data_IF_227367508034
#
_entry.id   IF_227367508034
#
_cell.length_a   1.000
_cell.length_b   1.000
_cell.length_c   1.000
_cell.angle_alpha   90.00
_cell.angle_beta   90.00
_cell.angle_gamma   90.00
#
_symmetry.space_group_name_H-M   'P 1'
#
loop_
_entity.id
_entity.type
_entity.pdbx_description
1 polymer ?
#
# COMPACT_ATOMS: atom_id res chain seq x y z
N UNK A 1 10.38 19.33 -16.35
CA UNK A 1 10.55 17.67 -16.49
C UNK A 1 9.50 16.62 -16.06
N UNK A 2 8.73 16.67 -17.47
CA UNK A 2 7.20 15.48 -17.27
C UNK A 2 7.88 14.43 -17.00
N UNK A 3 7.39 13.54 -15.93
CA UNK A 3 7.45 11.77 -16.00
C UNK A 3 5.73 11.54 -16.84
N UNK A 4 5.96 10.44 -17.52
CA UNK A 4 4.85 9.45 -17.57
C UNK A 4 4.59 8.76 -16.42
N UNK A 5 3.09 8.97 -16.14
CA UNK A 5 2.79 8.39 -14.59
C UNK A 5 1.68 7.17 -14.97
N UNK A 6 1.50 6.26 -14.44
CA UNK A 6 0.67 5.45 -14.76
C UNK A 6 0.10 4.83 -13.47
N UNK A 7 -1.54 4.89 -13.42
CA UNK A 7 -2.05 3.67 -11.85
C UNK A 7 -2.73 2.70 -12.46
N UNK A 8 -2.73 1.82 -11.68
CA UNK A 8 -3.10 0.70 -11.59
C UNK A 8 -4.39 -0.05 -10.62
N UNK A 9 -5.34 -0.28 -10.73
CA UNK A 9 -6.37 -1.01 -10.07
C UNK A 9 -7.30 -1.69 -10.74
N UNK A 10 -7.69 -2.92 -9.74
CA UNK A 10 -8.31 -3.73 -9.73
C UNK A 10 -10.30 -3.17 -10.07
N UNK A 11 -10.23 -1.92 -9.38
CA UNK A 11 -11.50 -1.76 -9.37
C UNK A 11 -11.90 -0.44 -10.39
N UNK A 12 -13.29 -1.03 -11.28
CA UNK A 12 -13.31 -0.66 -12.28
C UNK A 12 -13.26 1.29 -11.54
N UNK A 13 -14.15 1.52 -10.52
CA UNK A 13 -14.50 3.01 -10.23
C UNK A 13 -13.66 3.85 -9.65
N UNK A 14 -12.40 3.02 -9.08
CA UNK A 14 -11.61 4.03 -8.71
C UNK A 14 -10.86 4.62 -9.98
N UNK A 15 -10.60 3.51 -11.00
CA UNK A 15 -9.91 3.63 -12.27
C UNK A 15 -10.65 4.94 -13.26
N UNK A 16 -12.06 4.67 -13.53
CA UNK A 16 -12.97 6.11 -13.56
C UNK A 16 -12.75 7.02 -12.56
N UNK A 17 -12.76 7.35 -11.52
CA UNK A 17 -12.73 8.50 -10.65
C UNK A 17 -11.19 8.92 -11.22
N UNK A 18 -10.48 8.48 -10.97
CA UNK A 18 -9.06 8.24 -11.35
C UNK A 18 -8.76 9.01 -12.42
N UNK A 19 -9.17 8.79 -13.74
CA UNK A 19 -9.34 9.49 -15.25
C UNK A 19 -9.97 10.60 -15.28
N UNK A 20 -11.05 10.56 -14.44
CA UNK A 20 -11.96 11.76 -14.14
C UNK A 20 -10.87 13.11 -13.22
N UNK A 21 -10.37 13.04 -12.52
CA UNK A 21 -9.91 13.65 -11.46
C UNK A 21 -8.67 14.51 -12.66
N UNK A 22 -8.00 13.30 -12.99
CA UNK A 22 -6.62 13.45 -13.91
C UNK A 22 -7.24 14.70 -15.17
N UNK A 23 -7.88 14.42 -15.99
CA UNK A 23 -8.70 15.26 -16.84
C UNK A 23 -9.25 16.44 -16.29
N UNK A 24 -9.82 16.48 -15.37
CA UNK A 24 -9.90 17.58 -14.55
C UNK A 24 -9.10 18.89 -14.07
N UNK A 25 -7.52 17.98 -13.71
CA UNK A 25 -6.84 18.79 -13.63
C UNK A 25 -5.43 18.75 -15.01
N UNK A 26 -6.17 18.46 -15.51
CA UNK A 26 -5.01 18.68 -17.29
C UNK A 26 -4.32 18.06 -16.96
N UNK A 27 -4.33 16.61 -16.36
CA UNK A 27 -2.85 15.31 -15.78
C UNK A 27 -3.13 14.68 -17.11
N UNK A 28 -1.70 14.17 -17.46
CA UNK A 28 -1.75 12.83 -18.73
C UNK A 28 -1.30 11.97 -17.33
N UNK A 29 -2.01 10.67 -17.30
CA UNK A 29 -1.99 9.75 -16.21
C UNK A 29 -2.59 8.60 -17.24
N UNK A 30 -1.82 7.73 -17.34
CA UNK A 30 -2.34 6.14 -17.57
C UNK A 30 -3.03 5.72 -16.49
N UNK A 31 -4.08 5.26 -16.80
CA UNK A 31 -5.45 4.45 -15.44
C UNK A 31 -5.55 2.83 -16.13
N UNK A 32 -4.94 2.08 -16.02
CA UNK A 32 -5.25 0.48 -15.99
C UNK A 32 -5.79 -0.10 -15.28
N UNK A 33 -7.19 -0.34 -15.66
CA UNK A 33 -7.98 -1.53 -14.97
C UNK A 33 -7.00 -3.29 -15.23
N UNK A 34 -6.53 -3.53 -13.68
CA UNK A 34 -5.92 -5.25 -13.64
C UNK A 34 -5.88 -5.26 -12.32
N UNK A 35 -5.45 -6.67 -12.14
CA UNK A 35 -4.91 -7.69 -11.28
C UNK A 35 -3.40 -7.59 -11.12
N UNK A 36 -3.18 -6.29 -9.97
CA UNK A 36 -1.50 -6.24 -10.09
C UNK A 36 -0.99 -7.34 -9.70
N UNK A 37 -1.35 -8.93 -9.58
CA UNK A 37 -0.41 -9.66 -9.25
C UNK A 37 -0.05 -10.33 -10.37
N UNK A 38 -0.61 -10.05 -11.81
CA UNK A 38 -0.67 -10.51 -12.73
C UNK A 38 -0.51 -9.82 -13.68
N UNK A 39 -0.50 -8.55 -13.57
CA UNK A 39 0.36 -7.27 -14.40
C UNK A 39 1.63 -7.27 -15.33
N UNK A 40 1.86 -7.15 -15.92
CA UNK A 40 2.82 -7.32 -16.83
C UNK A 40 3.55 -5.89 -17.56
N UNK A 41 3.95 -5.16 -17.07
CA UNK A 41 4.66 -3.67 -16.86
C UNK A 41 6.24 -3.76 -18.15
N UNK A 42 6.76 -5.39 -18.15
CA UNK A 42 7.78 -5.62 -18.53
C UNK A 42 8.57 -4.64 -19.13
N UNK A 43 9.57 -4.41 -17.57
CA UNK A 43 10.51 -3.15 -17.86
C UNK A 43 10.04 -1.62 -18.50
N UNK A 44 8.66 -1.30 -17.88
CA UNK A 44 8.66 0.06 -18.25
C UNK A 44 8.64 1.03 -17.63
N UNK A 45 8.61 0.60 -16.35
CA UNK A 45 8.64 2.13 -14.91
C UNK A 45 10.12 2.02 -14.30
N UNK A 46 10.64 3.44 -14.10
CA UNK A 46 11.76 3.94 -13.52
C UNK A 46 10.98 3.93 -11.78
N UNK A 47 10.73 3.66 -11.76
CA UNK A 47 9.92 3.83 -10.10
C UNK A 47 8.57 3.16 -10.37
N UNK A 48 7.92 2.80 -9.02
CA UNK A 48 6.73 2.55 -8.78
C UNK A 48 6.20 2.39 -7.31
N UNK A 49 5.10 3.04 -6.99
CA UNK A 49 4.94 3.44 -5.50
C UNK A 49 3.28 2.87 -4.56
N UNK A 50 3.91 2.26 -3.70
CA UNK A 50 2.34 1.74 -2.72
C UNK A 50 2.00 2.22 -1.73
N UNK A 51 1.31 3.15 -1.68
CA UNK A 51 0.89 4.04 -0.55
C UNK A 51 -0.01 3.35 0.46
N UNK A 52 -0.37 4.47 1.63
CA UNK A 52 -1.21 4.54 2.04
C UNK A 52 -1.44 2.88 2.69
N UNK A 53 -0.86 1.96 3.29
CA UNK A 53 -0.82 0.44 3.58
C UNK A 53 -2.18 0.11 2.41
N UNK A 54 -1.45 0.15 0.90
CA UNK A 54 -2.50 -0.63 0.16
C UNK A 54 -1.96 -1.63 -0.31
N UNK A 55 -0.70 -2.34 0.09
CA UNK A 55 -0.32 -3.59 0.34
C UNK A 55 -0.42 -4.66 2.05
N UNK A 56 -0.89 -5.64 1.77
CA UNK A 56 -1.11 -6.54 2.66
C UNK A 56 -2.94 -7.38 2.59
N UNK A 57 -3.87 -6.19 1.06
CA UNK A 57 -5.28 -7.19 1.25
C UNK A 57 -5.56 -7.97 0.62
N UNK A 58 -4.47 -9.24 0.45
CA UNK A 58 -4.44 -10.36 -0.19
C UNK A 58 -4.59 -11.34 0.93
N UNK A 59 -5.42 -12.65 0.27
CA UNK A 59 -5.34 -13.33 1.42
C UNK A 59 -4.28 -14.75 2.06
N UNK A 60 -3.40 -14.61 1.01
CA UNK A 60 -2.45 -15.70 1.06
C UNK A 60 -1.21 -14.82 0.73
N UNK A 61 -0.20 -15.06 1.96
CA UNK A 61 1.26 -14.74 1.55
C UNK A 61 1.73 -14.79 0.16
N UNK A 62 1.46 -15.85 -0.49
CA UNK A 62 2.00 -16.03 -1.70
C UNK A 62 1.35 -14.99 -3.08
N UNK A 63 -0.15 -14.80 -2.49
CA UNK A 63 -0.59 -13.65 -3.10
C UNK A 63 0.32 -11.93 -3.34
N UNK A 64 0.76 -11.97 -1.62
CA UNK A 64 1.51 -10.35 -1.40
C UNK A 64 3.36 -10.57 -1.89
N UNK A 65 3.52 -12.09 -2.37
CA UNK A 65 4.71 -12.41 -2.93
C UNK A 65 4.42 -12.05 -4.42
N UNK A 66 3.15 -12.77 -5.12
CA UNK A 66 3.00 -12.76 -6.30
C UNK A 66 2.90 -10.88 -6.68
N UNK A 67 2.18 -9.88 -5.95
CA UNK A 67 2.12 -8.56 -5.98
C UNK A 67 3.79 -8.18 -6.36
N UNK A 68 4.56 -8.33 -5.48
CA UNK A 68 6.10 -7.72 -5.49
C UNK A 68 6.89 -8.22 -6.89
N UNK A 69 6.81 -9.30 -7.35
CA UNK A 69 7.22 -10.26 -7.94
C UNK A 69 6.32 -9.53 -9.62
N UNK A 70 5.65 -9.40 -9.60
CA UNK A 70 4.59 -8.66 -10.60
C UNK A 70 5.60 -6.86 -10.76
N UNK A 71 5.48 -6.40 -9.70
CA UNK A 71 5.96 -4.84 -9.95
C UNK A 71 7.20 -5.07 -10.18
N UNK A 72 8.24 -6.33 -9.88
CA UNK A 72 10.04 -6.18 -10.05
C UNK A 72 9.92 -6.28 -11.27
N UNK A 73 9.09 -7.45 -12.34
CA UNK A 73 9.15 -7.39 -13.47
C UNK A 73 8.75 -5.79 -14.60
N UNK A 74 7.68 -5.15 -13.67
CA UNK A 74 7.58 -3.87 -14.49
C UNK A 74 8.29 -2.74 -13.94
N UNK A 75 9.40 -2.84 -13.22
CA UNK A 75 10.10 -1.96 -13.03
C UNK A 75 11.72 -1.93 -14.14
N UNK A 76 12.08 -1.06 -14.64
CA UNK A 76 12.97 -1.01 -15.58
C UNK A 76 14.55 -1.86 -14.82
N UNK A 77 15.59 -2.11 -15.20
CA UNK A 77 16.94 -2.17 -13.83
C UNK A 77 17.42 -0.86 -13.71
N UNK A 78 18.25 -1.25 -12.49
CA UNK A 78 17.71 -0.33 -11.40
C UNK A 78 16.61 0.89 -11.14
N UNK A 79 15.40 0.31 -11.34
CA UNK A 79 14.20 1.11 -10.76
C UNK A 79 14.01 0.65 -9.70
N UNK A 80 12.96 1.43 -9.02
CA UNK A 80 12.56 0.77 -7.53
C UNK A 80 11.06 1.08 -6.91
N UNK A 81 11.06 0.27 -5.67
CA UNK A 81 9.61 -0.07 -5.37
C UNK A 81 9.53 0.87 -3.94
N UNK A 82 8.73 1.74 -3.78
CA UNK A 82 8.55 2.10 -2.36
C UNK A 82 7.09 1.76 -1.99
N UNK A 83 7.07 1.00 -0.65
CA UNK A 83 5.98 0.69 -0.01
C UNK A 83 6.11 1.28 1.24
N UNK A 84 4.90 2.10 1.40
CA UNK A 84 4.17 2.70 2.77
C UNK A 84 3.13 2.14 3.32
N UNK A 85 3.42 1.71 4.71
CA UNK A 85 2.28 1.22 5.18
C UNK A 85 2.61 1.24 7.11
N UNK A 86 1.51 0.73 7.48
CA UNK A 86 1.68 0.94 9.03
C UNK A 86 1.96 -0.99 9.25
N UNK A 87 2.99 -0.64 10.18
CA UNK A 87 3.99 -2.36 10.26
C UNK A 87 3.28 -2.69 11.94
N UNK A 88 3.77 -4.02 12.05
CA UNK A 88 3.60 -4.59 13.62
C UNK A 88 4.68 -3.52 14.54
N UNK A 89 5.85 -3.37 14.60
CA UNK A 89 6.35 -2.29 15.18
C UNK A 89 5.74 -1.17 15.26
N UNK A 90 5.05 -0.15 14.49
CA UNK A 90 4.23 0.96 15.09
C UNK A 90 2.73 0.51 15.89
N UNK A 91 2.12 -0.37 15.03
CA UNK A 91 0.83 -0.79 15.85
C UNK A 91 0.83 -0.80 17.61
N UNK A 92 2.12 -2.01 17.70
CA UNK A 92 2.33 -2.40 18.73
C UNK A 92 2.47 -1.26 19.63
N UNK A 93 2.74 0.02 19.63
CA UNK A 93 2.54 1.41 20.22
C UNK A 93 0.82 2.00 20.49
N UNK A 94 0.34 2.00 19.38
CA UNK A 94 -0.39 2.44 19.38
C UNK A 94 -1.44 2.04 18.65
N UNK A 95 -1.47 1.02 19.01
CA UNK A 95 -3.10 0.00 18.64
C UNK A 95 -4.32 0.66 19.34
N UNK A 96 -5.32 0.82 19.12
CA UNK A 96 -6.48 0.69 19.56
C UNK A 96 -7.21 -0.02 19.22
N UNK A 97 -8.06 -0.72 19.53
CA UNK A 97 -9.02 -1.52 19.11
C UNK A 97 -10.63 -0.31 18.87
N UNK A 98 -10.84 0.38 19.31
CA UNK A 98 -11.69 0.81 18.91
C UNK A 98 -11.74 2.54 18.88
N UNK A 99 -12.15 3.00 17.79
CA UNK A 99 -12.00 4.58 17.47
C UNK A 99 -13.24 5.79 16.79
N UNK A 100 -13.38 6.44 17.23
CA UNK A 100 -14.36 7.30 16.47
C UNK A 100 -13.76 8.60 16.70
N UNK A 101 -14.28 9.10 15.21
CA UNK A 101 -14.05 10.64 14.63
C UNK A 101 -15.16 11.50 13.93
N UNK A 102 -15.40 12.39 14.89
CA UNK A 102 -16.02 13.74 13.85
C UNK A 102 -15.55 14.02 12.70
N UNK A 103 -16.02 14.08 11.45
CA UNK A 103 -15.22 14.71 10.53
C UNK A 103 -16.23 16.26 9.97
N UNK A 104 -15.59 17.43 9.26
CA UNK A 104 -16.02 18.41 9.33
C UNK A 104 -17.37 18.48 8.77
N UNK A 105 -17.57 17.54 8.24
CA UNK A 105 -19.45 17.24 7.47
C UNK A 105 -20.02 16.60 8.18
N UNK A 106 -20.28 16.59 9.60
CA UNK A 106 -21.12 15.87 10.28
C UNK A 106 -20.89 14.56 10.53
N UNK A 107 -20.13 14.13 9.83
CA UNK A 107 -19.78 12.56 9.62
C UNK A 107 -19.12 11.80 10.88
N UNK A 108 -19.83 11.08 11.30
CA UNK A 108 -18.91 10.06 12.04
C UNK A 108 -18.76 8.64 11.73
N UNK A 109 -17.31 8.93 12.21
CA UNK A 109 -16.30 7.11 11.15
C UNK A 109 -15.75 6.30 12.79
N UNK A 110 -16.32 5.37 12.97
CA UNK A 110 -16.11 4.58 13.93
C UNK A 110 -15.55 3.76 13.06
N UNK A 111 -14.27 3.18 14.03
CA UNK A 111 -13.63 2.04 13.76
C UNK A 111 -13.15 1.25 14.76
N UNK A 112 -13.74 -0.15 14.72
CA UNK A 112 -13.01 -1.10 15.33
C UNK A 112 -11.84 -1.86 14.77
N UNK A 113 -11.07 -2.55 15.60
CA UNK A 113 -9.68 -3.63 15.02
C UNK A 113 -9.32 -4.75 15.72
N UNK A 114 -9.51 -5.79 15.48
CA UNK A 114 -8.80 -6.95 16.21
C UNK A 114 -7.83 -7.74 15.56
N UNK A 115 -6.94 -8.10 15.75
CA UNK A 115 -5.71 -8.74 15.35
C UNK A 115 -5.78 -10.69 15.32
N UNK A 116 -5.56 -11.07 14.30
CA UNK A 116 -5.88 -12.85 13.88
C UNK A 116 -4.25 -13.00 14.15
N UNK A 117 -3.97 -14.46 14.63
CA UNK A 117 -3.28 -14.93 13.87
C UNK A 117 -1.95 -14.62 14.26
N UNK A 118 -1.11 -14.77 15.44
CA UNK A 118 -0.64 -13.61 16.45
C UNK A 118 0.12 -12.76 15.68
N UNK A 119 -0.78 -11.63 15.14
CA UNK A 119 -0.32 -10.63 14.91
C UNK A 119 -0.26 -10.90 13.49
N UNK A 120 -0.68 -11.70 12.13
CA UNK A 120 -0.69 -11.94 11.01
C UNK A 120 -1.32 -10.61 10.68
N UNK A 121 -2.89 -10.94 11.52
CA UNK A 121 -3.73 -9.68 10.13
C UNK A 121 -4.62 -8.74 11.20
N UNK A 122 -5.02 -7.73 10.72
CA UNK A 122 -5.63 -6.90 11.11
C UNK A 122 -7.04 -6.94 10.84
N UNK A 123 -7.95 -7.50 11.40
CA UNK A 123 -9.21 -7.27 11.33
C UNK A 123 -10.06 -5.69 11.38
N UNK A 124 -10.93 -5.19 10.44
CA UNK A 124 -11.30 -3.81 10.46
C UNK A 124 -12.64 -3.63 9.99
N UNK A 125 -13.63 -3.59 11.01
CA UNK A 125 -14.84 -3.04 10.73
C UNK A 125 -14.76 -1.09 10.71
N UNK A 126 -15.61 -0.52 9.42
CA UNK A 126 -15.61 0.81 9.69
C UNK A 126 -16.77 0.92 9.37
N UNK A 127 -17.58 2.16 10.23
CA UNK A 127 -19.02 2.25 9.94
C UNK A 127 -18.94 4.05 9.70
N UNK A 128 -19.43 4.36 9.00
CA UNK A 128 -19.65 5.94 8.40
C UNK A 128 -21.04 5.86 9.15
N UNK A 129 -21.54 7.03 9.35
CA UNK A 129 -23.05 7.77 9.49
C UNK A 129 -22.93 9.21 9.46
N UNK A 130 -23.65 9.35 8.63
CA UNK A 130 -23.72 10.68 8.00
C UNK A 130 -25.81 11.38 7.99
N UNK A 131 -26.09 12.18 8.30
CA UNK A 131 -28.03 12.34 8.22
C UNK A 131 -28.46 11.21 8.26
N UNK A 132 -28.06 10.55 9.14
CA UNK A 132 -29.33 9.20 9.48
C UNK A 132 -28.96 7.96 8.32
N UNK A 133 -28.05 8.25 7.43
CA UNK A 133 -27.18 6.90 6.92
C UNK A 133 -26.26 6.21 6.97
N UNK A 134 -26.20 4.96 7.69
CA UNK A 134 -25.19 3.86 8.06
C UNK A 134 -24.44 3.32 6.71
N UNK A 135 -22.86 3.76 7.05
CA UNK A 135 -22.52 2.77 5.61
C UNK A 135 -21.51 1.73 6.32
N UNK A 136 -21.59 0.30 6.65
CA UNK A 136 -20.30 -0.10 7.10
C UNK A 136 -19.73 -1.09 5.95
N UNK A 137 -18.30 -1.00 6.19
CA UNK A 137 -17.58 -1.86 5.72
C UNK A 137 -16.66 -2.67 6.52
N UNK A 138 -16.52 -4.06 6.16
CA UNK A 138 -15.40 -4.96 6.51
C UNK A 138 -14.31 -5.89 6.08
N UNK A 139 -13.14 -5.42 6.45
CA UNK A 139 -11.77 -6.25 5.76
C UNK A 139 -10.45 -6.34 6.75
N UNK A 140 -9.82 -7.22 5.88
CA UNK A 140 -8.51 -7.42 6.81
C UNK A 140 -7.56 -7.34 6.31
N UNK A 141 -6.05 -6.92 6.84
CA UNK A 141 -5.19 -6.73 6.40
C UNK A 141 -4.03 -7.35 7.00
N UNK A 142 -3.46 -7.92 6.00
CA UNK A 142 -1.77 -8.95 6.00
C UNK A 142 -1.08 -7.65 6.48
N UNK A 143 -1.20 -7.35 8.30
CA UNK A 143 0.53 -6.66 8.88
C UNK A 143 1.53 -7.36 8.92
N UNK A 144 2.80 -6.40 8.26
CA UNK A 144 4.46 -6.90 7.95
C UNK A 144 5.36 -5.85 9.73
N UNK A 145 6.24 -6.77 10.08
CA UNK A 145 7.57 -5.86 10.46
C UNK A 145 8.17 -5.66 9.20
N UNK A 146 8.86 -4.62 9.84
CA UNK A 146 10.12 -4.44 8.88
C UNK A 146 11.15 -5.48 8.70
N UNK A 147 11.25 -6.53 9.54
CA UNK A 147 12.14 -7.66 8.84
C UNK A 147 11.82 -8.69 7.94
N UNK A 148 10.72 -8.38 8.48
CA UNK A 148 9.60 -9.33 7.18
C UNK A 148 8.97 -8.94 6.07
N UNK A 149 8.97 -7.42 5.94
CA UNK A 149 8.48 -7.04 4.58
C UNK A 149 10.14 -7.08 3.48
N UNK A 150 11.27 -6.73 4.42
CA UNK A 150 12.56 -6.62 4.04
C UNK A 150 13.02 -7.96 3.37
N UNK A 151 12.45 -9.14 4.12
CA UNK A 151 12.45 -10.48 3.53
C UNK A 151 12.15 -10.98 2.57
N UNK A 152 10.75 -10.10 2.74
CA UNK A 152 9.48 -11.02 1.10
C UNK A 152 9.99 -10.45 0.05
N UNK A 153 10.23 -8.81 0.03
CA UNK A 153 10.77 -7.79 -0.86
C UNK A 153 12.14 -8.60 -1.56
N UNK A 154 13.31 -8.83 -0.74
CA UNK A 154 14.35 -9.38 -1.26
C UNK A 154 14.09 -11.01 -2.11
N UNK A 155 13.45 -11.91 -1.21
CA UNK A 155 13.20 -13.43 -2.01
C UNK A 155 12.59 -13.18 -3.28
N UNK A 156 11.59 -12.02 -3.36
CA UNK A 156 10.67 -11.57 -4.78
C UNK A 156 12.05 -10.80 -5.72
N UNK A 157 12.82 -10.80 -5.29
CA UNK A 157 13.81 -10.54 -6.25
C UNK A 157 14.73 -9.09 -6.44
N UNK A 158 14.39 -8.30 -5.55
CA UNK A 158 15.07 -6.68 -5.20
C UNK A 158 16.35 -7.32 -4.78
N UNK A 159 17.05 -6.64 -5.27
CA UNK A 159 18.60 -6.35 -4.85
C UNK A 159 18.72 -6.11 -3.27
N UNK A 160 18.27 -4.97 -2.82
CA UNK A 160 18.48 -4.18 -1.94
C UNK A 160 17.38 -3.62 -1.63
N UNK A 161 16.97 -3.26 -0.15
CA UNK A 161 15.71 -2.99 0.25
C UNK A 161 16.25 -2.26 1.44
N UNK A 162 16.37 -0.61 1.62
CA UNK A 162 16.21 0.21 2.88
C UNK A 162 14.99 0.14 3.17
N UNK A 163 14.59 0.68 4.66
CA UNK A 163 14.01 0.97 5.38
C UNK A 163 13.89 2.17 6.01
N UNK A 164 12.62 3.32 6.47
CA UNK A 164 12.82 4.38 6.67
C UNK A 164 11.54 4.32 7.42
N UNK A 165 11.27 5.20 8.50
CA UNK A 165 10.38 5.56 9.34
C UNK A 165 9.73 6.45 9.19
N UNK A 166 9.69 7.19 8.06
CA UNK A 166 8.55 8.47 7.67
C UNK A 166 8.87 8.26 5.77
N UNK A 167 8.28 9.23 5.71
CA UNK A 167 8.40 9.35 3.83
C UNK A 167 9.46 10.60 3.88
N UNK A 168 9.90 11.52 4.27
CA UNK A 168 10.86 12.32 4.72
C UNK A 168 12.47 11.60 4.73
N UNK A 169 12.38 9.84 4.88
CA UNK A 169 13.90 9.45 4.62
C UNK A 169 14.39 9.14 6.12
N UNK A 170 13.56 9.69 7.09
CA UNK A 170 13.82 9.29 8.66
C UNK A 170 14.49 7.79 8.58
N UNK A 171 15.27 7.66 9.88
CA UNK A 171 15.77 6.01 10.18
C UNK A 171 14.65 5.27 10.35
N UNK A 172 14.27 3.92 10.31
CA UNK A 172 13.88 2.78 10.56
C UNK A 172 13.66 2.27 12.36
N UNK A 173 13.31 3.39 13.08
CA UNK A 173 13.72 3.04 14.54
C UNK A 173 12.59 3.15 15.64
N UNK A 174 13.11 2.73 16.90
CA UNK A 174 11.74 3.34 17.79
C UNK A 174 10.84 4.76 17.98
N UNK A 175 11.21 5.57 17.20
CA UNK A 175 10.14 6.98 16.81
C UNK A 175 9.61 6.55 15.31
N UNK A 176 10.13 5.91 15.15
CA UNK A 176 9.21 5.37 13.14
C UNK A 176 7.72 5.63 13.31
N UNK A 177 7.27 6.48 12.68
CA UNK A 177 5.61 6.80 12.53
C UNK A 177 5.08 5.84 11.48
N UNK A 178 5.79 4.94 10.59
CA UNK A 178 5.17 4.57 9.13
C UNK A 178 7.08 3.37 9.04
N UNK A 179 6.50 2.63 8.11
CA UNK A 179 7.00 1.47 7.55
C UNK A 179 7.46 2.01 6.15
N UNK A 180 8.28 2.53 5.74
CA UNK A 180 8.61 2.61 4.16
C UNK A 180 9.78 1.81 3.95
N UNK A 181 9.58 1.10 2.94
CA UNK A 181 10.50 0.28 2.32
C UNK A 181 10.71 0.29 1.12
N UNK A 182 11.87 0.34 0.98
CA UNK A 182 12.43 0.95 -0.59
C UNK A 182 13.27 -0.18 -1.28
N UNK A 183 13.13 -0.89 -1.90
CA UNK A 183 13.66 -2.16 -2.88
C UNK A 183 13.89 -1.33 -4.23
N UNK A 184 15.16 -2.18 -4.81
CA UNK A 184 15.79 -1.63 -5.70
C UNK A 184 15.89 -3.00 -6.60
N UNK A 185 15.49 -2.77 -7.93
CA UNK A 185 15.90 -4.18 -9.02
C UNK A 185 17.32 -3.44 -9.24
N UNK A 186 18.18 -5.23 -9.47
CA UNK A 186 19.33 -4.79 -9.95
C UNK A 186 19.64 -4.40 -11.47
N UNK A 187 20.59 -3.53 -11.37
CA UNK A 187 21.08 -2.95 -13.02
C UNK A 187 21.37 -4.59 -14.05
N UNK A 188 21.82 -5.71 -13.35
CA UNK A 188 22.28 -6.10 -14.58
C UNK A 188 20.92 -7.97 -14.83
N UNK A 189 19.85 -7.39 -14.49
CA UNK A 189 18.79 -8.43 -14.57
C UNK A 189 17.63 -8.70 -15.65
#
# INVERSE_FOLDING_TARGET
MGGQVGGIDRTATYVEIGRRRAAEEGLEVEFIQDDVRVFRGDGRYDASVSMYTSFGYFETPDEDRRYLESVYRALKPGGRLAIDLSCKEVLARVFRDRNWTELEDDTVFLEERGSEGDWERIHNRWVLIREGTRIERRFSIRIYSGSELKSLMLESGFETVDLYGTLDGKPYDLAARRLVAVGRRGANG
#
